data_IF_482958053216
#
_entry.id   IF_482958053216
#
_cell.length_a   1.000
_cell.length_b   1.000
_cell.length_c   1.000
_cell.angle_alpha   90.00
_cell.angle_beta   90.00
_cell.angle_gamma   90.00
#
_symmetry.space_group_name_H-M   'P 1'
#
loop_
_entity.id
_entity.type
_entity.pdbx_description
1 polymer ?
#
# COMPACT_ATOMS: atom_id res chain seq x y z
N UNK A 1 -11.78 18.64 -14.86
CA UNK A 1 -11.71 16.88 -14.63
C UNK A 1 -10.22 16.54 -15.21
N UNK A 2 -9.10 16.94 -13.73
CA UNK A 2 -8.24 16.23 -14.56
C UNK A 2 -7.68 15.24 -14.89
N UNK A 3 -7.13 15.34 -16.24
CA UNK A 3 -7.07 13.68 -17.34
C UNK A 3 -5.90 12.78 -15.97
N UNK A 4 -6.14 11.74 -15.77
CA UNK A 4 -5.51 10.97 -15.17
C UNK A 4 -4.68 10.48 -16.55
N UNK A 5 -3.45 10.59 -16.97
CA UNK A 5 -2.77 10.37 -17.09
C UNK A 5 -2.43 8.35 -17.51
N UNK A 6 -2.94 7.78 -18.22
CA UNK A 6 -3.10 6.32 -18.59
C UNK A 6 -1.58 6.10 -18.79
N UNK A 7 -0.69 5.60 -18.18
CA UNK A 7 0.54 5.06 -18.99
C UNK A 7 0.66 3.48 -18.52
N UNK A 8 1.44 2.66 -19.38
CA UNK A 8 1.43 1.45 -20.10
C UNK A 8 2.44 1.04 -19.16
N UNK A 9 2.45 0.25 -18.48
CA UNK A 9 4.15 -0.67 -18.29
C UNK A 9 3.91 -2.13 -18.40
N UNK A 10 4.89 -2.56 -18.69
CA UNK A 10 5.36 -4.08 -18.93
C UNK A 10 5.90 -4.65 -18.08
N UNK A 11 5.90 -5.53 -18.10
CA UNK A 11 6.07 -6.22 -17.06
C UNK A 11 6.46 -7.61 -16.98
N UNK A 12 7.40 -8.33 -16.71
CA UNK A 12 7.83 -10.07 -16.76
C UNK A 12 7.37 -10.72 -15.45
N UNK A 13 6.49 -11.68 -15.78
CA UNK A 13 5.98 -12.54 -14.71
C UNK A 13 5.67 -14.18 -15.00
N UNK A 14 6.39 -15.04 -14.27
CA UNK A 14 6.26 -16.29 -14.49
C UNK A 14 4.92 -16.70 -14.70
N UNK A 15 4.75 -17.58 -15.48
CA UNK A 15 3.55 -17.62 -16.30
C UNK A 15 2.67 -18.44 -15.06
N UNK A 16 2.73 -19.30 -14.03
CA UNK A 16 2.04 -19.65 -12.66
C UNK A 16 1.46 -18.60 -12.06
N UNK A 17 2.18 -17.54 -11.77
CA UNK A 17 2.02 -16.55 -11.01
C UNK A 17 0.98 -15.92 -11.86
N UNK A 18 1.27 -14.74 -12.93
CA UNK A 18 0.11 -14.72 -13.82
C UNK A 18 -0.94 -15.25 -14.10
N UNK A 19 -1.11 -16.50 -14.13
CA UNK A 19 -2.78 -17.30 -14.17
C UNK A 19 -3.24 -17.47 -12.75
N UNK A 20 -2.57 -17.40 -11.58
CA UNK A 20 -3.05 -17.22 -10.44
C UNK A 20 -3.55 -16.11 -9.83
N UNK A 21 -2.91 -14.60 -10.74
CA UNK A 21 -2.96 -13.19 -10.09
C UNK A 21 -4.50 -13.18 -10.89
N UNK A 22 -4.76 -13.51 -12.10
CA UNK A 22 -5.80 -13.78 -13.04
C UNK A 22 -6.87 -13.95 -12.64
N UNK A 23 -6.49 -15.46 -11.68
CA UNK A 23 -7.49 -16.23 -11.38
C UNK A 23 -8.46 -15.22 -10.12
N UNK A 24 -7.18 -15.26 -9.10
CA UNK A 24 -7.81 -14.28 -8.00
C UNK A 24 -8.34 -12.71 -7.97
N UNK A 25 -7.83 -12.21 -9.71
CA UNK A 25 -9.06 -10.39 -9.68
C UNK A 25 -10.01 -10.70 -9.93
N UNK A 26 -9.86 -12.22 -10.87
CA UNK A 26 -11.90 -12.41 -11.57
C UNK A 26 -12.73 -13.04 -10.12
N UNK A 27 -12.03 -13.87 -9.11
CA UNK A 27 -12.73 -14.25 -8.25
C UNK A 27 -12.75 -13.01 -7.04
N UNK A 28 -12.30 -11.85 -7.26
CA UNK A 28 -12.42 -10.60 -6.34
C UNK A 28 -13.56 -9.76 -7.14
N UNK A 29 -14.35 -9.96 -8.48
CA UNK A 29 -14.69 -9.09 -9.24
C UNK A 29 -13.73 -7.79 -10.07
N UNK A 30 -12.36 -7.85 -10.00
CA UNK A 30 -11.96 -6.72 -10.64
C UNK A 30 -10.42 -6.85 -11.58
N UNK A 31 -10.04 -6.34 -12.40
CA UNK A 31 -9.19 -6.64 -13.24
C UNK A 31 -7.69 -6.97 -12.72
N UNK A 32 -6.97 -7.36 -13.45
CA UNK A 32 -5.74 -7.81 -13.17
C UNK A 32 -4.72 -6.69 -12.83
N UNK A 33 -4.96 -5.56 -13.78
CA UNK A 33 -4.27 -4.18 -13.94
C UNK A 33 -4.75 -3.38 -12.28
N UNK A 34 -5.93 -3.27 -11.75
CA UNK A 34 -6.71 -2.58 -10.66
C UNK A 34 -6.17 -3.11 -9.06
N UNK A 35 -5.63 -4.84 -9.71
CA UNK A 35 -5.48 -5.77 -8.14
C UNK A 35 -3.34 -5.20 -8.14
N UNK A 36 -2.73 -5.07 -9.35
CA UNK A 36 -1.70 -4.75 -9.34
C UNK A 36 -1.17 -3.13 -8.38
N UNK A 37 -2.24 -2.54 -9.23
CA UNK A 37 -1.78 -1.31 -8.83
C UNK A 37 -2.47 -0.89 -7.31
N UNK A 38 -3.26 -1.59 -6.58
CA UNK A 38 -3.70 -1.79 -5.13
C UNK A 38 -2.24 -2.40 -4.39
N UNK A 39 -1.98 -3.38 -4.83
CA UNK A 39 -1.03 -4.26 -4.33
C UNK A 39 0.61 -3.20 -4.15
N UNK A 40 0.68 -2.86 -5.78
CA UNK A 40 2.05 -1.82 -5.91
C UNK A 40 1.94 -0.97 -5.00
N UNK A 41 0.59 0.06 -4.73
CA UNK A 41 0.31 1.43 -4.18
C UNK A 41 0.32 0.60 -2.12
N UNK A 42 0.13 -0.44 -2.02
CA UNK A 42 0.08 -0.90 -0.15
C UNK A 42 1.82 -1.15 -0.17
N UNK A 43 2.69 -1.54 -0.99
CA UNK A 43 3.85 -1.81 -1.02
C UNK A 43 4.59 -0.62 -0.69
N UNK A 44 4.23 0.13 -2.00
CA UNK A 44 5.15 1.93 -1.34
C UNK A 44 4.52 2.83 -0.58
N UNK A 45 3.66 2.15 0.24
CA UNK A 45 3.36 2.91 1.50
C UNK A 45 3.48 2.08 2.83
N UNK A 46 3.59 0.50 2.56
CA UNK A 46 4.71 -0.03 3.46
C UNK A 46 5.93 0.32 3.80
N UNK A 47 6.62 0.80 2.55
CA UNK A 47 8.20 1.40 2.35
C UNK A 47 8.02 2.75 2.93
N UNK A 48 7.32 3.48 3.15
CA UNK A 48 7.19 4.82 3.60
C UNK A 48 7.14 6.26 2.25
N UNK A 49 7.04 5.47 0.52
CA UNK A 49 6.72 6.27 -0.03
C UNK A 49 6.11 6.92 -0.99
N UNK A 50 5.07 6.61 0.03
CA UNK A 50 3.66 7.64 0.01
C UNK A 50 3.20 8.88 0.95
N UNK A 51 2.57 9.82 0.80
CA UNK A 51 2.38 10.95 1.90
C UNK A 51 1.43 10.16 3.05
N UNK A 52 1.32 11.01 4.32
CA UNK A 52 0.50 9.98 5.42
C UNK A 52 -0.84 10.02 5.25
N UNK A 53 -1.34 11.30 4.18
CA UNK A 53 -2.87 10.90 3.57
C UNK A 53 -3.11 10.11 2.72
N UNK A 54 -2.35 9.98 1.38
CA UNK A 54 -2.41 8.36 0.99
C UNK A 54 -2.26 7.52 1.56
N UNK A 55 -1.51 6.74 2.45
CA UNK A 55 -0.71 5.84 3.47
C UNK A 55 -2.67 5.81 4.46
N UNK A 56 -3.51 6.67 4.73
CA UNK A 56 -4.39 6.85 5.55
C UNK A 56 -5.60 6.75 4.45
N UNK A 57 -5.74 6.85 3.64
CA UNK A 57 -6.83 6.48 2.53
C UNK A 57 -6.68 5.48 2.17
N UNK A 58 -5.36 4.30 1.99
CA UNK A 58 -4.83 2.89 1.92
C UNK A 58 -5.47 2.27 3.31
N UNK A 59 -5.59 2.73 4.27
CA UNK A 59 -5.70 2.16 5.57
C UNK A 59 -4.79 1.70 6.08
N UNK A 60 -3.52 2.09 5.55
CA UNK A 60 -2.22 1.09 6.37
C UNK A 60 -1.49 2.15 7.57
N UNK A 61 -2.09 3.14 8.06
CA UNK A 61 -2.40 3.81 8.98
C UNK A 61 -3.14 3.29 10.04
N UNK A 62 -2.95 1.90 10.68
CA UNK A 62 -3.41 1.76 11.71
C UNK A 62 -2.21 0.86 12.51
N UNK A 63 -0.48 1.10 12.63
CA UNK A 63 -0.09 0.62 13.21
C UNK A 63 1.22 1.31 14.16
N UNK A 64 0.95 2.70 14.14
CA UNK A 64 2.40 3.04 15.05
C UNK A 64 2.04 4.95 15.60
N UNK A 65 0.50 4.37 16.32
CA UNK A 65 0.24 5.02 17.93
C UNK A 65 0.65 4.63 18.98
N UNK A 66 1.57 4.18 19.09
CA UNK A 66 2.12 3.02 20.83
C UNK A 66 3.66 3.67 20.88
N UNK A 67 4.43 4.29 20.33
CA UNK A 67 6.11 4.07 20.30
C UNK A 67 6.40 6.07 20.73
N UNK A 68 5.43 6.75 21.03
CA UNK A 68 6.24 7.91 21.26
C UNK A 68 5.47 8.65 23.48
N UNK A 69 4.54 7.73 23.57
CA UNK A 69 3.92 8.37 25.10
C UNK A 69 4.79 7.16 25.88
N UNK A 70 6.09 7.26 25.81
CA UNK A 70 7.27 6.35 26.52
C UNK A 70 8.45 7.08 26.93
N UNK A 71 9.25 7.99 26.18
CA UNK A 71 9.91 8.79 26.63
C UNK A 71 10.35 10.23 27.28
N UNK A 72 9.03 10.08 27.80
CA UNK A 72 9.03 11.10 28.54
C UNK A 72 8.76 11.07 30.33
N UNK A 73 9.15 10.32 30.97
CA UNK A 73 8.97 9.89 32.61
C UNK A 73 10.25 9.70 32.98
N UNK A 74 11.50 10.65 32.95
CA UNK A 74 11.85 10.88 34.38
C UNK A 74 12.69 12.11 34.58
N UNK A 75 11.35 12.75 35.09
CA UNK A 75 11.66 13.77 35.72
C UNK A 75 12.64 13.39 37.31
N UNK A 76 13.69 14.20 37.20
CA UNK A 76 14.19 14.67 38.52
C UNK A 76 13.01 14.38 39.44
N UNK A 77 13.70 14.03 41.16
CA UNK A 77 12.48 13.78 41.92
C UNK A 77 13.85 13.73 42.63
N UNK A 78 14.44 14.91 43.28
CA UNK A 78 14.74 15.20 44.77
C UNK A 78 16.46 14.30 45.34
#
# INVERSE_FOLDING_TARGET
MSRISEERVNLWMDKELKELAYRVARMRGETLSSMIRRALRRELASLNYLSDEEKKALGIMMLETEKVVNRGRKRSRT
#
